data_IF_764085552836
#
_entry.id   IF_764085552836
#
_cell.length_a   1.000
_cell.length_b   1.000
_cell.length_c   1.000
_cell.angle_alpha   90.00
_cell.angle_beta   90.00
_cell.angle_gamma   90.00
#
_symmetry.space_group_name_H-M   'P 1'
#
loop_
_entity.id
_entity.type
_entity.pdbx_description
1 polymer ?
#
# COMPACT_ATOMS: atom_id res chain seq x y z
N UNK A 1 -4.63 1.77 -9.90
CA UNK A 1 -3.52 1.69 -8.82
C UNK A 1 -2.82 0.34 -9.31
N UNK A 2 -1.61 0.06 -10.07
CA UNK A 2 -0.76 -1.01 -10.05
C UNK A 2 -0.27 -1.73 -8.51
N UNK A 3 0.74 -2.38 -9.09
CA UNK A 3 1.38 -2.73 -7.75
C UNK A 3 3.00 -1.64 -7.65
N UNK A 4 3.16 -1.73 -8.99
CA UNK A 4 4.17 -0.99 -9.70
C UNK A 4 3.96 0.83 -9.13
N UNK A 5 2.67 1.27 -9.36
CA UNK A 5 2.26 2.47 -9.28
C UNK A 5 2.24 2.82 -7.46
N UNK A 6 1.98 1.45 -6.51
CA UNK A 6 1.83 1.80 -5.22
C UNK A 6 3.61 1.97 -4.80
N UNK A 7 4.11 1.15 -4.87
CA UNK A 7 5.28 0.97 -5.37
C UNK A 7 6.39 2.26 -5.17
N UNK A 8 6.22 3.33 -6.45
CA UNK A 8 6.34 4.20 -6.87
C UNK A 8 6.10 5.34 -6.15
N UNK A 9 4.28 5.55 -5.67
CA UNK A 9 4.06 6.28 -4.78
C UNK A 9 4.37 6.20 -3.37
N UNK A 10 4.98 5.09 -2.89
CA UNK A 10 5.86 5.09 -1.58
C UNK A 10 7.14 5.95 -1.20
N UNK A 11 8.10 5.37 -3.09
CA UNK A 11 9.60 6.30 -3.44
C UNK A 11 9.30 6.92 -3.60
N UNK A 12 8.02 8.05 -4.16
CA UNK A 12 7.82 9.40 -4.39
C UNK A 12 7.73 9.99 -2.69
N UNK A 13 6.75 9.93 -2.32
CA UNK A 13 6.47 10.36 -0.99
C UNK A 13 7.68 10.29 0.40
N UNK A 14 8.35 9.39 0.08
CA UNK A 14 9.33 8.63 1.05
C UNK A 14 10.36 10.27 0.57
N UNK A 15 11.08 9.86 -0.52
CA UNK A 15 11.57 11.21 -1.74
C UNK A 15 11.50 13.13 -0.99
N UNK A 16 10.33 12.94 -1.42
CA UNK A 16 9.62 14.28 -1.09
C UNK A 16 9.30 14.58 0.57
N UNK A 17 9.55 13.74 1.59
CA UNK A 17 9.12 13.83 2.75
C UNK A 17 7.92 14.59 2.90
N UNK A 18 7.07 13.44 2.85
CA UNK A 18 5.62 13.82 2.46
C UNK A 18 4.75 12.73 2.80
N UNK A 19 3.63 13.37 4.25
CA UNK A 19 2.51 12.06 4.51
C UNK A 19 1.84 11.84 3.49
N UNK A 20 0.91 10.74 3.06
CA UNK A 20 -0.33 10.52 2.27
C UNK A 20 -1.04 11.38 2.13
N UNK A 21 -1.47 12.14 1.08
CA UNK A 21 -2.46 12.92 0.97
C UNK A 21 -3.76 12.42 0.63
N UNK A 22 -5.03 13.00 0.61
CA UNK A 22 -6.39 12.57 0.61
C UNK A 22 -6.66 11.82 -0.82
N UNK A 23 -6.00 12.23 -1.75
CA UNK A 23 -6.52 12.18 -3.38
C UNK A 23 -5.22 10.56 -3.16
N UNK A 24 -4.20 10.50 -2.58
CA UNK A 24 -3.16 9.41 -2.56
C UNK A 24 -4.33 8.26 -1.79
N UNK A 25 -4.48 8.78 -0.47
CA UNK A 25 -5.30 8.01 0.41
C UNK A 25 -6.88 7.10 -0.28
N UNK A 26 -7.14 8.03 -1.06
CA UNK A 26 -8.44 7.23 -1.69
C UNK A 26 -8.26 6.56 -3.40
N UNK A 27 -7.09 6.97 -3.81
CA UNK A 27 -6.42 5.87 -4.95
C UNK A 27 -5.89 4.62 -3.82
N UNK A 28 -5.30 4.46 -2.90
CA UNK A 28 -4.76 3.34 -2.29
C UNK A 28 -6.03 2.76 -1.71
N UNK A 29 -7.35 3.28 -0.95
CA UNK A 29 -8.42 2.59 -0.57
C UNK A 29 -9.13 1.79 -2.16
N UNK A 30 -9.08 2.43 -2.99
CA UNK A 30 -9.37 1.53 -4.51
C UNK A 30 -8.39 0.33 -4.35
N UNK A 31 -7.13 0.65 -4.53
CA UNK A 31 -6.44 -0.37 -4.61
C UNK A 31 -6.48 -1.66 -3.80
N UNK A 32 -6.60 -1.05 -2.20
CA UNK A 32 -7.07 -1.76 -1.40
C UNK A 32 -8.31 -3.05 -1.21
N UNK A 33 -9.15 -2.48 -1.41
CA UNK A 33 -10.80 -2.92 -1.93
C UNK A 33 -10.51 -3.48 -3.00
N UNK A 34 -9.70 -3.59 -4.20
CA UNK A 34 -9.47 -4.35 -5.35
C UNK A 34 -8.70 -5.24 -5.56
N UNK A 35 -7.91 -4.99 -4.96
CA UNK A 35 -6.47 -6.53 -4.43
C UNK A 35 -6.74 -7.14 -3.55
N UNK A 36 -7.34 -6.53 -2.64
CA UNK A 36 -6.83 -7.33 -1.22
C UNK A 36 -8.47 -7.57 -0.56
N UNK A 37 -9.50 -6.82 -0.26
CA UNK A 37 -10.48 -6.74 0.03
C UNK A 37 -11.35 -7.76 -0.60
N UNK A 38 -11.75 -6.87 -1.42
CA UNK A 38 -12.28 -7.86 -2.83
C UNK A 38 -12.11 -9.70 -2.90
N UNK A 39 -10.87 -9.81 -2.58
CA UNK A 39 -10.30 -10.92 -3.25
C UNK A 39 -10.31 -12.11 -1.36
N UNK A 40 -10.24 -11.36 -0.78
CA UNK A 40 -10.33 -11.98 0.68
C UNK A 40 -8.88 -12.27 1.13
N UNK A 41 -7.94 -11.28 0.75
CA UNK A 41 -6.46 -11.35 0.87
C UNK A 41 -6.35 -10.59 2.68
N UNK A 42 -5.38 -11.44 3.49
CA UNK A 42 -4.74 -10.56 4.21
C UNK A 42 -3.71 -9.38 3.61
N UNK A 43 -3.34 -8.39 4.16
CA UNK A 43 -2.83 -7.50 4.62
C UNK A 43 -1.31 -8.20 4.32
N UNK A 44 -0.77 -9.03 5.18
CA UNK A 44 0.22 -9.76 5.06
C UNK A 44 0.63 -10.56 4.17
N UNK A 45 -0.61 -11.47 3.76
CA UNK A 45 -0.19 -12.44 2.74
C UNK A 45 -0.04 -11.56 1.24
N UNK A 46 -0.54 -10.33 0.93
CA UNK A 46 -0.53 -9.69 0.37
C UNK A 46 0.99 -8.59 0.00
N UNK A 47 1.16 -8.58 0.87
CA UNK A 47 3.15 -7.74 1.10
C UNK A 47 3.76 -9.02 0.99
N UNK A 48 3.71 -10.05 1.32
CA UNK A 48 4.63 -11.45 0.85
C UNK A 48 4.99 -11.48 -0.73
N UNK A 49 3.31 -11.67 -1.21
CA UNK A 49 3.77 -11.54 -2.98
C UNK A 49 4.05 -10.39 -3.48
N UNK A 50 3.82 -9.45 -2.55
CA UNK A 50 4.20 -7.39 -3.46
C UNK A 50 5.77 -7.41 -3.31
N UNK A 51 6.29 -7.85 -2.23
CA UNK A 51 7.71 -8.14 -2.04
C UNK A 51 8.32 -8.53 -3.19
N UNK A 52 8.16 -10.44 -3.02
CA UNK A 52 8.41 -11.17 -4.03
C UNK A 52 8.82 -10.70 -5.88
N UNK A 53 7.30 -9.65 -5.97
CA UNK A 53 7.36 -8.93 -6.95
C UNK A 53 8.65 -8.00 -7.30
N UNK A 54 8.41 -6.80 -6.56
CA UNK A 54 9.41 -6.00 -6.81
C UNK A 54 10.57 -6.12 -6.21
N UNK A 55 10.95 -6.88 -5.13
CA UNK A 55 12.56 -6.89 -4.45
C UNK A 55 13.14 -6.93 -6.01
N UNK A 56 13.60 -7.69 -6.74
CA UNK A 56 14.39 -7.81 -7.91
C UNK A 56 14.32 -6.25 -8.66
N UNK A 57 13.50 -4.97 -8.49
CA UNK A 57 13.77 -4.15 -9.09
C UNK A 57 14.26 -3.34 -7.75
N UNK A 58 13.86 -3.58 -6.67
CA UNK A 58 14.59 -2.43 -5.88
C UNK A 58 16.30 -2.54 -5.33
N UNK A 59 16.17 -4.26 -5.45
CA UNK A 59 18.20 -4.96 -5.39
C UNK A 59 18.74 -4.32 -6.93
N UNK A 60 17.75 -3.82 -7.78
CA UNK A 60 19.01 -3.44 -8.90
C UNK A 60 19.25 -2.25 -8.74
N UNK A 61 18.68 -1.43 -7.60
CA UNK A 61 19.32 -0.01 -7.07
C UNK A 61 19.87 0.13 -6.01
N UNK A 62 21.01 0.41 -5.77
CA UNK A 62 21.47 0.57 -4.46
C UNK A 62 20.70 1.75 -3.45
N UNK A 63 20.44 2.60 -3.62
CA UNK A 63 19.50 3.57 -3.24
C UNK A 63 18.57 3.18 -2.75
N UNK A 64 17.97 2.57 -4.06
CA UNK A 64 16.27 1.89 -3.55
C UNK A 64 16.61 0.57 -2.47
N UNK A 65 17.42 -0.38 -2.67
CA UNK A 65 17.91 -1.55 -1.89
C UNK A 65 17.93 -1.05 -0.20
N UNK A 66 19.04 -0.02 0.03
CA UNK A 66 18.94 1.05 1.53
C UNK A 66 17.71 0.90 1.74
N UNK A 67 16.64 1.60 1.40
CA UNK A 67 15.20 2.34 1.47
C UNK A 67 14.27 0.93 1.49
N UNK A 68 14.31 -0.42 0.95
CA UNK A 68 13.24 -1.50 1.12
C UNK A 68 12.53 -1.61 2.11
N UNK A 69 12.83 -1.63 3.00
CA UNK A 69 12.54 -1.81 4.11
C UNK A 69 11.59 -0.63 4.98
N UNK A 70 12.42 0.57 4.93
CA UNK A 70 11.31 1.94 4.91
C UNK A 70 10.01 2.13 3.85
N UNK A 71 10.45 2.02 2.56
CA UNK A 71 9.15 1.67 1.43
C UNK A 71 8.35 0.38 2.20
N UNK A 72 8.85 -0.27 2.62
CA UNK A 72 7.75 -1.67 2.30
C UNK A 72 6.77 -1.21 3.71
N UNK A 73 7.27 -0.47 5.01
CA UNK A 73 6.97 -0.24 6.46
C UNK A 73 5.51 1.04 5.50
N UNK A 74 6.37 1.80 4.53
CA UNK A 74 5.25 2.59 4.29
C UNK A 74 4.05 2.36 3.48
N UNK A 75 4.49 1.50 2.63
CA UNK A 75 3.56 1.18 2.16
C UNK A 75 1.85 -0.12 3.16
N UNK A 76 2.82 -0.76 4.18
CA UNK A 76 1.42 -1.39 5.07
C UNK A 76 1.21 -0.66 5.47
N UNK A 77 1.79 1.12 6.07
CA UNK A 77 0.58 2.11 6.96
C UNK A 77 -0.22 2.41 5.44
N UNK A 78 -0.06 2.76 4.26
CA UNK A 78 -0.94 2.87 3.40
C UNK A 78 -2.15 1.81 3.36
N UNK A 79 -1.84 0.76 3.24
CA UNK A 79 -2.62 -0.57 3.67
C UNK A 79 -3.43 -0.60 4.70
N UNK A 80 -3.06 -0.38 6.19
CA UNK A 80 -3.14 -0.13 7.08
C UNK A 80 -4.75 0.92 7.34
N UNK A 81 -4.42 1.89 7.00
CA UNK A 81 -4.94 2.99 6.89
C UNK A 81 -6.30 2.96 5.93
N UNK A 82 -6.44 2.12 5.13
CA UNK A 82 -7.20 1.49 3.49
C UNK A 82 -8.24 0.67 4.36
N UNK A 83 -7.57 -0.32 4.91
CA UNK A 83 -8.31 -1.14 5.65
C UNK A 83 -9.06 -0.43 7.03
N UNK A 84 -8.60 0.34 7.64
CA UNK A 84 -9.46 0.65 8.84
C UNK A 84 -10.30 1.39 8.50
N UNK A 85 -10.54 2.44 7.38
CA UNK A 85 -11.60 3.09 6.43
C UNK A 85 -12.43 1.68 5.78
N UNK A 86 -11.99 1.03 5.25
CA UNK A 86 -12.98 0.23 4.76
C UNK A 86 -13.99 -1.24 5.76
N UNK A 87 -13.37 -1.10 7.39
CA UNK A 87 -14.06 -1.66 8.10
C UNK A 87 -15.18 -0.52 8.89
N UNK A 88 -14.53 0.75 8.90
CA UNK A 88 -15.35 1.55 9.30
C UNK A 88 -16.75 1.86 8.64
N UNK A 89 -16.43 1.79 7.18
CA UNK A 89 -17.71 1.82 5.91
C UNK A 89 -18.69 0.67 6.07
N UNK A 90 -17.89 -0.49 5.97
CA UNK A 90 -18.66 -1.50 6.45
C UNK A 90 -19.80 -1.66 7.74
N UNK A 91 -18.87 -1.57 8.83
CA UNK A 91 -19.87 -0.85 10.61
C UNK A 91 -20.97 -0.17 9.64
N UNK A 92 -20.53 1.07 9.40
CA UNK A 92 -21.78 2.02 8.98
C UNK A 92 -23.35 1.44 8.27
N UNK A 93 -22.59 0.72 7.12
CA UNK A 93 -23.56 -0.14 6.23
C UNK A 93 -24.74 -0.91 6.88
N UNK A 94 -23.57 -1.96 7.76
CA UNK A 94 -24.51 -2.81 8.56
C UNK A 94 -25.32 -2.04 10.09
N UNK A 95 -25.46 -1.02 10.37
CA UNK A 95 -26.11 -0.25 11.31
C UNK A 95 -27.63 0.26 10.25
N UNK A 96 -27.63 0.25 9.13
CA UNK A 96 -29.06 0.82 8.45
C UNK A 96 -29.74 -0.78 8.17
#
# INVERSE_FOLDING_TARGET
>A
MTNTQLLLLAINNINANIDLSDTQASYVYQFYHTQIAHKNLSIDDFLKQFIEQVEPTLASNSNLCHKSEQIYQLILSYLQQAEARFIYNKTLINKK
#
